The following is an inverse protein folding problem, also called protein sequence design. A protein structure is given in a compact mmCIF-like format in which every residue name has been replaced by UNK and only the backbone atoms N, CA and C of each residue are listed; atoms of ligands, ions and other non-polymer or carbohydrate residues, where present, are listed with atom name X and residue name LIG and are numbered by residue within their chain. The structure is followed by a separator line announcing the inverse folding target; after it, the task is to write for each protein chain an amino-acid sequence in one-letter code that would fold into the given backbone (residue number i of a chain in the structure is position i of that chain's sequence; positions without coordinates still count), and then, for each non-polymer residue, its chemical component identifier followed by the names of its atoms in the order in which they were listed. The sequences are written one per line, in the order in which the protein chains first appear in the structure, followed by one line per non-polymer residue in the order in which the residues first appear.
data_IF_515862389952
#
_entry.id   IF_515862389952
#
_cell.length_a   1.000
_cell.length_b   1.000
_cell.length_c   1.000
_cell.angle_alpha   90.00
_cell.angle_beta   90.00
_cell.angle_gamma   90.00
#
_symmetry.space_group_name_H-M   'P 1'
#
loop_
_entity.id
_entity.type
_entity.pdbx_description
1 polymer ?
#
# COMPACT_ATOMS: atom_id res chain seq x y z
N UNK A 1 -17.75 -2.25 -27.83
CA UNK A 1 -17.33 -1.72 -27.07
C UNK A 1 -16.31 -2.85 -25.83
N UNK A 2 -15.18 -3.04 -26.14
CA UNK A 2 -13.66 -3.87 -25.37
C UNK A 2 -14.27 -3.17 -23.50
N UNK A 3 -14.00 -4.20 -22.89
CA UNK A 3 -13.96 -4.02 -21.19
C UNK A 3 -13.11 -3.19 -21.30
N UNK A 4 -12.98 -2.20 -20.32
CA UNK A 4 -11.59 -1.38 -19.71
C UNK A 4 -10.49 -2.44 -19.03
N UNK A 5 -9.51 -1.87 -19.54
CA UNK A 5 -8.05 -2.64 -19.02
C UNK A 5 -7.63 -1.26 -18.23
N UNK A 6 -6.29 -1.97 -17.10
CA UNK A 6 -6.04 -1.35 -16.47
C UNK A 6 -5.65 0.03 -17.10
N UNK A 7 -5.10 0.14 -18.33
CA UNK A 7 -4.29 1.48 -18.70
C UNK A 7 -5.37 1.80 -18.98
N UNK A 8 -6.90 1.73 -19.13
CA UNK A 8 -7.49 2.60 -19.63
C UNK A 8 -8.69 3.10 -18.82
N UNK A 9 -8.65 2.61 -17.57
CA UNK A 9 -9.64 2.34 -16.79
C UNK A 9 -9.24 4.03 -15.72
N UNK A 10 -10.41 4.75 -15.23
CA UNK A 10 -10.18 5.94 -14.40
C UNK A 10 -10.58 5.58 -13.10
N UNK A 11 -9.56 6.06 -12.37
CA UNK A 11 -10.17 5.71 -10.75
C UNK A 11 -11.06 6.27 -10.20
N UNK A 12 -12.22 5.48 -9.74
CA UNK A 12 -13.46 6.31 -9.08
C UNK A 12 -13.52 5.70 -7.79
N UNK A 13 -14.72 6.83 -7.52
CA UNK A 13 -15.21 6.29 -5.37
C UNK A 13 -15.73 5.58 -5.59
N UNK A 14 -15.64 4.18 -4.36
CA UNK A 14 -16.30 3.29 -3.73
C UNK A 14 -16.35 2.33 -4.34
N UNK A 15 -16.61 0.86 -3.82
CA UNK A 15 -16.55 -0.54 -4.33
C UNK A 15 -17.22 -0.29 -6.14
N UNK A 16 -16.76 -1.29 -6.83
CA UNK A 16 -17.16 -1.56 -8.09
C UNK A 16 -17.14 -3.26 -8.54
N UNK A 17 -18.48 -3.42 -9.39
CA UNK A 17 -18.45 -4.67 -9.64
C UNK A 17 -17.87 -5.37 -10.82
N UNK A 18 -17.10 -4.46 -11.83
CA UNK A 18 -16.52 -4.25 -12.81
C UNK A 18 -15.75 -3.62 -13.48
N UNK A 19 -14.98 -3.57 -14.01
CA UNK A 19 -13.56 -2.23 -14.55
C UNK A 19 -15.05 -1.37 -15.51
N UNK A 20 -15.90 -1.94 -15.66
CA UNK A 20 -17.15 -1.10 -16.63
C UNK A 20 -17.35 -0.18 -15.78
N UNK A 21 -17.95 -0.57 -14.66
CA UNK A 21 -18.45 0.60 -14.07
C UNK A 21 -17.54 1.50 -12.82
N UNK A 22 -15.95 1.79 -13.64
CA UNK A 22 -15.12 2.44 -12.86
C UNK A 22 -14.08 1.50 -12.00
N UNK A 23 -12.89 1.79 -11.17
CA UNK A 23 -12.18 1.37 -10.54
C UNK A 23 -11.58 1.81 -9.13
N UNK A 24 -11.71 1.65 -7.70
CA UNK A 24 -10.82 2.09 -6.75
C UNK A 24 -9.26 1.92 -7.04
N UNK A 25 -8.28 2.33 -6.40
CA UNK A 25 -7.14 1.82 -7.16
C UNK A 25 -6.85 0.39 -6.56
N UNK A 26 -7.26 -0.27 -5.32
CA UNK A 26 -6.92 -1.69 -5.30
C UNK A 26 -7.57 -2.63 -6.14
N UNK A 27 -8.89 -2.12 -6.73
CA UNK A 27 -9.20 -2.71 -7.89
C UNK A 27 -8.34 -2.46 -8.98
N UNK A 28 -7.81 -1.70 -9.38
CA UNK A 28 -6.63 -1.84 -10.42
C UNK A 28 -5.60 -2.29 -10.16
N UNK A 29 -5.00 -2.34 -8.80
CA UNK A 29 -3.92 -3.39 -8.22
C UNK A 29 -4.24 -5.43 -8.81
N UNK A 30 -5.14 -5.36 -8.49
CA UNK A 30 -6.36 -6.68 -8.61
C UNK A 30 -6.28 -7.06 -10.24
N UNK A 31 -6.59 -6.17 -11.22
CA UNK A 31 -6.55 -6.78 -12.21
C UNK A 31 -4.79 -6.79 -12.88
N UNK A 32 -3.46 -5.66 -12.00
CA UNK A 32 -2.12 -5.75 -12.57
C UNK A 32 -1.75 -6.84 -12.21
N UNK A 33 -2.29 -8.02 -10.80
CA UNK A 33 -1.93 -8.95 -10.39
C UNK A 33 -2.41 -10.15 -11.10
N UNK A 34 -3.29 -10.03 -11.94
CA UNK A 34 -4.59 -10.61 -12.40
C UNK A 34 -5.10 -11.46 -11.55
N UNK A 35 -5.44 -11.23 -10.58
CA UNK A 35 -6.62 -11.61 -9.49
C UNK A 35 -8.02 -11.06 -9.72
N UNK A 36 -8.77 -11.82 -9.07
CA UNK A 36 -10.36 -11.39 -9.67
C UNK A 36 -10.54 -10.05 -8.97
N UNK A 37 -11.17 -9.48 -9.75
CA UNK A 37 -11.36 -7.96 -9.96
C UNK A 37 -12.09 -7.96 -8.32
N UNK A 38 -11.61 -6.97 -7.65
CA UNK A 38 -11.62 -6.70 -5.95
C UNK A 38 -11.02 -5.82 -5.37
N UNK A 39 -11.40 -5.26 -4.43
CA UNK A 39 -11.10 -4.00 -3.39
C UNK A 39 -10.05 -4.39 -2.74
N UNK A 40 -9.87 -5.74 -1.90
CA UNK A 40 -9.12 -6.43 -1.55
C UNK A 40 -8.42 -7.69 -1.78
N UNK A 41 -7.36 -6.82 -2.90
CA UNK A 41 -6.18 -8.12 -3.78
C UNK A 41 -5.83 -8.29 -2.58
N UNK A 42 -5.35 -9.91 -2.67
CA UNK A 42 -4.30 -11.01 -2.16
C UNK A 42 -2.97 -10.60 -1.96
N UNK A 43 -2.13 -9.82 -3.21
CA UNK A 43 -1.38 -9.66 -3.83
C UNK A 43 -0.53 -8.28 -2.63
N UNK A 44 -1.71 -7.76 -1.73
CA UNK A 44 -1.34 -6.22 -1.20
C UNK A 44 -1.23 -6.51 0.08
N UNK A 45 -0.34 -5.96 1.23
CA UNK A 45 -0.50 -5.86 2.61
C UNK A 45 -2.30 -5.58 2.90
N UNK A 46 -3.47 -6.17 3.48
CA UNK A 46 -3.92 -5.61 3.92
C UNK A 46 -4.09 -4.07 4.83
N UNK A 47 -2.86 -3.93 5.74
CA UNK A 47 -2.82 -2.93 6.00
C UNK A 47 -2.43 -1.57 5.18
N UNK A 48 -1.67 -1.56 3.64
CA UNK A 48 -1.60 -1.00 3.14
C UNK A 48 -3.17 -0.66 2.17
N UNK A 49 -3.60 -1.43 2.21
CA UNK A 49 -4.97 -1.72 0.71
C UNK A 49 -5.89 -0.90 1.70
N UNK A 50 -6.00 -0.87 2.84
CA UNK A 50 -7.37 -0.67 3.74
C UNK A 50 -6.75 1.16 3.88
N UNK A 51 -5.65 1.68 3.90
CA UNK A 51 -5.73 3.20 3.87
C UNK A 51 -5.38 3.51 2.70
N UNK A 52 -5.28 2.76 1.26
CA UNK A 52 -5.08 3.20 0.00
C UNK A 52 -7.09 3.51 -0.46
N UNK A 53 -7.77 2.56 0.22
CA UNK A 53 -9.39 2.59 -0.26
C UNK A 53 -9.42 3.74 0.05
N UNK A 54 -9.74 3.84 1.89
CA UNK A 54 -10.19 5.71 2.26
C UNK A 54 -9.61 6.61 1.93
N UNK A 55 -8.79 6.43 1.67
CA UNK A 55 -7.77 8.01 0.93
C UNK A 55 -8.26 7.98 -0.64
N UNK A 56 -8.90 6.87 -1.58
CA UNK A 56 -9.65 6.75 -2.91
C UNK A 56 -10.87 7.70 -3.18
N UNK A 57 -11.30 7.33 -1.57
CA UNK A 57 -12.58 7.48 -1.24
C UNK A 57 -13.18 9.13 -0.84
N UNK A 58 -11.92 9.52 -0.59
CA UNK A 58 -11.97 10.58 0.24
C UNK A 58 -11.62 11.85 -0.61
N UNK A 59 -10.62 11.80 -1.44
CA UNK A 59 -9.90 13.06 -1.83
C UNK A 59 -10.93 12.76 -3.40
N UNK A 60 -11.05 14.26 -4.22
CA UNK A 60 -11.40 14.89 -5.42
C UNK A 60 -10.75 14.43 -6.77
N UNK A 61 -11.45 14.28 -7.50
CA UNK A 61 -11.35 13.25 -8.72
C UNK A 61 -10.17 13.08 -9.67
N UNK A 62 -9.50 14.56 -9.58
CA UNK A 62 -8.16 14.61 -10.25
C UNK A 62 -6.89 14.27 -9.07
N UNK A 63 -6.79 14.71 -7.87
CA UNK A 63 -6.42 13.76 -6.53
C UNK A 63 -6.29 12.47 -6.41
N UNK A 64 -7.21 12.02 -7.21
CA UNK A 64 -7.60 10.52 -7.10
C UNK A 64 -6.73 9.88 -8.03
N UNK A 65 -6.48 10.23 -9.42
CA UNK A 65 -5.76 10.25 -10.14
C UNK A 65 -4.03 9.97 -9.80
N UNK A 66 -4.05 10.54 -9.15
CA UNK A 66 -2.24 10.18 -8.42
C UNK A 66 -1.83 8.67 -7.96
N UNK A 67 -3.13 8.32 -7.49
CA UNK A 67 -2.72 7.12 -7.00
C UNK A 67 -2.42 6.10 -7.60
N UNK A 68 -3.02 6.14 -9.19
CA UNK A 68 -2.72 4.94 -9.78
C UNK A 68 -1.22 4.57 -10.09
N UNK A 69 -0.43 5.45 -9.99
CA UNK A 69 1.08 4.72 -9.22
C UNK A 69 0.80 3.83 -8.62
N UNK A 70 0.42 3.88 -7.88
CA UNK A 70 0.24 3.64 -6.21
C UNK A 70 -0.27 2.07 -6.29
N UNK A 71 -1.03 1.77 -7.43
CA UNK A 71 -1.74 0.98 -8.14
C UNK A 71 -1.12 -0.73 -8.17
N UNK A 72 0.28 0.11 -9.15
CA UNK A 72 1.38 -0.92 -9.71
C UNK A 72 2.39 -1.40 -8.36
N UNK A 73 2.59 -0.61 -7.41
CA UNK A 73 3.86 -0.14 -6.46
C UNK A 73 3.52 -1.02 -5.58
N UNK A 74 2.34 -1.16 -5.12
CA UNK A 74 1.32 -2.59 -4.11
C UNK A 74 1.07 -3.74 -4.56
N UNK A 75 1.75 -4.08 -5.72
CA UNK A 75 1.22 -5.64 -6.65
C UNK A 75 2.58 -6.15 -5.64
N UNK A 76 2.57 -7.50 -5.68
CA UNK A 76 3.80 -7.93 -4.82
C UNK A 76 3.42 -7.66 -3.15
N UNK A 77 3.35 -6.62 -2.97
CA UNK A 77 3.53 -6.22 -1.12
C UNK A 77 2.68 -6.66 0.27
N UNK A 78 2.24 -7.64 -0.48
CA UNK A 78 2.19 -9.04 1.07
C UNK A 78 2.97 -8.97 1.73
N UNK A 79 2.80 -8.94 3.08
CA UNK A 79 4.42 -9.32 3.87
C UNK A 79 3.89 -10.04 4.95
N UNK A 80 5.09 -10.88 5.83
CA UNK A 80 4.87 -11.07 7.32
C UNK A 80 4.05 -10.25 8.23
N UNK A 81 3.51 -11.25 9.20
CA UNK A 81 2.50 -9.82 10.42
C UNK A 81 3.65 -9.01 11.35
N UNK A 82 5.42 -9.05 11.22
CA UNK A 82 6.36 -8.29 11.83
C UNK A 82 5.84 -7.00 11.24
N UNK A 83 6.61 -6.85 9.56
CA UNK A 83 6.20 -5.95 8.59
C UNK A 83 4.99 -5.22 8.78
N UNK A 84 3.73 -6.29 8.76
CA UNK A 84 2.33 -5.18 8.44
C UNK A 84 2.32 -4.64 10.01
N UNK A 85 2.66 -5.01 10.99
CA UNK A 85 3.02 -4.54 12.69
C UNK A 85 3.58 -3.03 12.32
N UNK A 86 5.42 -2.95 12.07
CA UNK A 86 5.77 -2.06 11.77
C UNK A 86 4.75 -1.06 11.00
N UNK A 87 4.31 -1.33 9.74
CA UNK A 87 3.64 -0.40 8.62
C UNK A 87 2.02 0.52 9.87
N UNK A 88 1.54 -0.61 10.62
CA UNK A 88 0.92 -0.12 11.87
C UNK A 88 1.04 1.05 12.15
N UNK A 89 2.48 0.55 13.08
CA UNK A 89 3.15 1.48 14.23
C UNK A 89 3.17 2.53 13.31
N UNK A 90 3.53 3.00 12.40
CA UNK A 90 3.93 4.41 11.32
C UNK A 90 2.86 4.93 10.98
N UNK A 91 1.58 4.30 10.83
CA UNK A 91 0.53 5.05 10.59
C UNK A 91 -0.16 5.61 11.71
N UNK A 92 -0.16 4.74 12.84
CA UNK A 92 -0.02 5.45 14.05
C UNK A 92 0.20 6.56 14.94
N UNK A 93 1.89 6.92 14.46
CA UNK A 93 2.92 7.76 14.63
C UNK A 93 2.63 8.62 13.83
N UNK A 94 2.22 8.38 12.51
CA UNK A 94 1.53 9.50 11.58
C UNK A 94 0.36 10.64 12.26
N UNK A 95 -0.98 9.29 12.66
CA UNK A 95 -1.98 10.06 12.99
C UNK A 95 -2.04 11.03 13.82
N UNK A 96 -1.18 10.39 15.18
CA UNK A 96 -0.62 10.88 16.36
C UNK A 96 0.07 12.41 16.20
N UNK A 97 1.28 12.51 15.31
CA UNK A 97 1.61 13.32 15.19
C UNK A 97 0.57 14.52 14.28
N UNK A 98 -0.31 14.12 13.56
CA UNK A 98 -1.00 15.67 13.23
C UNK A 98 -2.03 15.64 13.11
N UNK A 99 -2.73 15.25 14.74
CA UNK A 99 -3.31 15.29 15.83
C UNK A 99 -2.92 16.19 16.64
N UNK A 100 -1.59 16.10 17.22
CA UNK A 100 -0.75 17.13 18.00
C UNK A 100 -0.58 18.54 17.04
N UNK A 101 -0.17 18.72 15.94
CA UNK A 101 -0.11 19.46 15.02
C UNK A 101 -1.35 20.35 14.73
N UNK A 102 -2.38 19.85 15.02
CA UNK A 102 -3.82 20.48 14.70
C UNK A 102 -4.06 21.72 15.72
N UNK A 103 -4.39 22.61 15.45
CA UNK A 103 -4.95 23.76 16.67
C UNK A 103 -5.90 23.18 17.66
N UNK A 104 -6.70 22.34 17.70
CA UNK A 104 -8.17 21.43 18.49
C UNK A 104 -6.91 20.97 19.36
N UNK A 105 -6.06 20.12 18.89
CA UNK A 105 -4.68 19.37 19.05
C UNK A 105 -3.83 20.29 20.51
N UNK A 106 -3.53 21.45 20.03
CA UNK A 106 -2.81 22.55 20.65
C UNK A 106 -3.72 22.69 21.93
N UNK A 107 -5.02 23.03 21.83
CA UNK A 107 -5.39 23.52 22.84
C UNK A 107 -5.91 22.43 23.70
N UNK A 108 -6.26 20.93 23.69
CA UNK A 108 -6.35 20.11 24.69
C UNK A 108 -5.39 19.90 25.80
N UNK A 109 -5.83 19.89 26.96
CA UNK A 109 -4.71 18.99 27.96
C UNK A 109 -3.94 17.98 27.80
N UNK A 110 -2.95 17.35 28.16
CA UNK A 110 -2.25 16.17 27.72
C UNK A 110 -2.99 15.13 27.76
N UNK A 111 -3.84 14.82 29.25
CA UNK A 111 -4.32 13.31 29.36
C UNK A 111 -6.07 13.46 28.24
N UNK A 112 -6.31 14.21 28.21
CA UNK A 112 -7.22 14.60 27.10
C UNK A 112 -7.04 14.21 25.56
N UNK A 113 -5.94 14.51 25.19
CA UNK A 113 -4.99 14.33 23.98
C UNK A 113 -5.41 12.34 24.29
N UNK A 114 -4.22 11.92 24.69
CA UNK A 114 -4.31 10.17 25.39
C UNK A 114 -5.33 9.87 24.76
N UNK A 115 -6.29 9.92 25.78
CA UNK A 115 -8.08 9.26 25.84
C UNK A 115 -8.80 9.64 24.65
N UNK A 116 -8.42 10.41 23.74
CA UNK A 116 -8.50 10.72 22.43
C UNK A 116 -8.35 9.45 21.46
N UNK A 117 -7.37 9.09 21.86
CA UNK A 117 -6.32 8.49 21.02
C UNK A 117 -6.04 7.26 21.13
N UNK A 118 -6.41 6.33 20.84
CA UNK A 118 -6.03 4.56 21.02
C UNK A 118 -5.62 4.08 19.43
N UNK A 119 -4.25 3.49 19.94
CA UNK A 119 -3.91 3.57 18.72
C UNK A 119 -4.57 2.26 17.80
N UNK A 120 -4.89 2.69 16.62
CA UNK A 120 -5.39 1.07 15.79
C UNK A 120 -4.48 -0.30 15.82
N UNK A 121 -5.43 -1.22 15.14
CA UNK A 121 -5.19 -2.37 15.52
C UNK A 121 -5.23 -2.85 14.03
N UNK A 122 -3.72 -3.72 13.25
CA UNK A 122 -4.03 -4.47 12.38
C UNK A 122 -4.07 -3.41 10.90
N UNK A 123 -5.49 -3.50 9.91
CA UNK A 123 -6.08 -2.96 8.81
C UNK A 123 -6.75 -2.11 9.64
N UNK A 124 -7.45 -1.90 10.18
CA UNK A 124 -8.18 -0.79 10.66
C UNK A 124 -7.42 0.76 10.84
N UNK A 125 -5.85 0.56 11.07
CA UNK A 125 -5.55 1.63 11.34
C UNK A 125 -4.55 2.70 10.16
N UNK A 126 -5.00 1.68 8.84
CA UNK A 126 -4.99 2.36 7.93
C UNK A 126 -6.36 3.18 7.61
N UNK A 127 -7.33 3.08 7.83
CA UNK A 127 -8.49 3.69 7.62
C UNK A 127 -8.70 4.53 8.55
N UNK A 128 -8.54 4.31 9.77
CA UNK A 128 -8.07 5.21 10.71
C UNK A 128 -7.51 6.69 10.46
N UNK A 129 -6.13 6.65 9.73
CA UNK A 129 -4.87 7.57 9.25
C UNK A 129 -5.51 8.23 8.30
N UNK A 130 -6.69 7.63 7.36
CA UNK A 130 -6.97 8.44 6.13
C UNK A 130 -8.41 9.05 6.55
N UNK A 131 -8.67 8.91 7.46
CA UNK A 131 -9.76 9.44 7.73
C UNK A 131 -9.66 10.17 9.18
N UNK A 132 -8.49 10.89 9.10
CA UNK A 132 -7.64 11.78 10.28
C UNK A 132 -7.63 13.23 9.39
N UNK A 133 -7.74 12.79 8.26
CA UNK A 133 -7.63 13.79 7.28
C UNK A 133 -8.72 14.73 7.25
N UNK A 134 -9.11 15.89 7.74
CA UNK A 134 -10.46 16.20 7.86
C UNK A 134 -10.58 17.48 6.33
N UNK A 135 -9.51 18.09 5.97
CA UNK A 135 -9.04 18.80 5.05
C UNK A 135 -8.38 18.51 3.68
N UNK A 136 -8.62 17.98 2.66
CA UNK A 136 -8.07 17.34 1.72
C UNK A 136 -7.50 18.83 0.56
N UNK A 137 -6.40 19.39 1.12
CA UNK A 137 -5.25 20.31 0.36
C UNK A 137 -4.09 19.81 -0.54
N UNK A 138 -3.35 19.98 -0.98
CA UNK A 138 -2.09 20.31 -2.04
C UNK A 138 -1.54 19.53 -0.98
N UNK A 139 -1.25 20.67 0.45
CA UNK A 139 -0.37 19.97 1.16
C UNK A 139 0.02 18.65 2.07
N UNK A 140 -1.79 18.50 2.12
CA UNK A 140 -1.99 16.78 2.77
C UNK A 140 -2.64 15.77 2.04
N UNK A 141 -2.44 16.03 0.91
CA UNK A 141 -2.37 15.29 -0.13
C UNK A 141 -1.07 14.77 -0.21
N UNK A 142 0.51 15.67 -0.72
CA UNK A 142 1.46 15.03 -1.01
C UNK A 142 2.29 14.28 0.61
N UNK A 143 1.56 14.99 1.58
CA UNK A 143 1.61 13.93 3.06
C UNK A 143 1.35 12.97 3.27
N UNK A 144 0.17 12.53 2.37
CA UNK A 144 -0.44 10.99 1.79
C UNK A 144 0.20 10.15 1.11
N UNK A 145 0.67 10.61 0.30
CA UNK A 145 1.79 10.33 -1.02
C UNK A 145 3.11 9.74 -0.50
N UNK A 146 3.97 10.91 0.73
CA UNK A 146 5.06 10.60 1.40
C UNK A 146 4.98 9.36 2.21
N UNK A 147 3.45 9.05 3.27
CA UNK A 147 3.06 8.58 4.03
C UNK A 147 3.59 6.84 3.23
N UNK A 148 2.54 6.93 1.65
CA UNK A 148 2.56 6.02 1.23
C UNK A 148 3.67 5.18 0.70
N UNK A 149 4.67 5.99 0.60
CA UNK A 149 6.04 5.91 -0.24
C UNK A 149 7.03 5.57 1.26
N UNK A 150 6.72 5.83 2.44
CA UNK A 150 7.19 5.49 3.72
C UNK A 150 7.05 3.83 4.16
N UNK A 151 5.35 3.65 4.16
CA UNK A 151 4.82 2.25 4.10
C UNK A 151 5.25 1.21 3.66
N UNK A 152 5.67 1.44 2.39
CA UNK A 152 6.31 0.82 0.64
C UNK A 152 7.69 0.50 0.92
N UNK A 153 8.61 1.55 1.83
CA UNK A 153 9.73 1.10 1.80
C UNK A 153 10.05 0.28 3.21
N UNK A 154 8.92 0.30 4.06
CA UNK A 154 8.81 -1.04 5.23
C UNK A 154 8.82 -2.43 4.36
N UNK A 155 9.60 -2.83 4.95
CA UNK A 155 9.97 -4.39 4.71
C UNK A 155 10.08 -4.74 3.12
N UNK A 156 10.87 -3.20 2.17
CA UNK A 156 11.36 -3.79 0.79
C UNK A 156 12.55 -4.24 1.25
N UNK A 157 13.18 -3.94 1.88
CA UNK A 157 14.56 -4.63 1.65
C UNK A 157 15.16 -5.73 2.43
N UNK A 158 13.80 -7.07 2.70
CA UNK A 158 13.79 -8.11 2.85
C UNK A 158 13.80 -9.25 1.84
N UNK A 159 12.80 -8.68 0.84
CA UNK A 159 12.81 -9.12 -0.33
C UNK A 159 14.29 -9.55 -1.24
N UNK A 160 14.84 -8.47 -1.42
CA UNK A 160 16.38 -8.21 -1.92
C UNK A 160 17.44 -8.73 -1.69
N UNK A 161 17.30 -9.22 -0.25
CA UNK A 161 18.41 -10.40 0.22
C UNK A 161 17.74 -11.74 -0.39
N UNK A 162 16.42 -12.21 0.00
CA UNK A 162 15.99 -13.35 -0.50
C UNK A 162 16.19 -13.69 -1.77
N UNK A 163 15.82 -12.55 -2.62
CA UNK A 163 16.17 -12.72 -4.44
C UNK A 163 18.02 -13.20 -4.65
N UNK A 164 18.37 -12.28 -4.07
CA UNK A 164 19.84 -11.87 -4.23
C UNK A 164 20.57 -13.65 -3.87
N UNK A 165 20.29 -14.23 -3.10
CA UNK A 165 20.38 -15.39 -2.26
C UNK A 165 19.76 -16.50 -3.31
N UNK A 166 18.21 -16.96 -3.61
CA UNK A 166 18.02 -16.97 -4.72
C UNK A 166 18.34 -17.51 -6.01
N UNK A 167 18.83 -16.30 -6.42
CA UNK A 167 19.53 -15.92 -7.96
C UNK A 167 21.09 -16.36 -7.83
N UNK A 168 21.93 -16.12 -7.04
CA UNK A 168 23.15 -16.65 -6.52
C UNK A 168 23.49 -18.34 -6.40
N UNK A 169 22.83 -19.09 -6.20
CA UNK A 169 21.98 -20.59 -6.02
C UNK A 169 21.48 -21.00 -7.26
N UNK A 170 21.00 -20.09 -8.05
CA UNK A 170 20.52 -21.03 -9.44
C UNK A 170 22.07 -20.68 -10.15
N UNK A 171 23.03 -19.40 -10.47
CA UNK A 171 23.48 -19.35 -10.94
C UNK A 171 25.39 -20.69 -10.82
N UNK A 172 25.61 -21.18 -9.32
CA UNK A 172 25.91 -22.21 -9.10
C UNK A 172 25.65 -23.67 -9.46
N UNK A 173 23.93 -23.90 -9.49
CA UNK A 173 24.07 -24.72 -10.47
C UNK A 173 23.99 -25.15 -11.89
N UNK A 174 24.40 -23.97 -12.64
CA UNK A 174 24.61 -23.99 -14.46
C UNK A 174 26.34 -24.11 -15.14
N UNK A 175 27.09 -25.01 -13.61
CA UNK A 175 28.31 -24.79 -13.93
C UNK A 175 28.53 -26.51 -13.62
N UNK A 176 28.41 -27.26 -14.41
CA UNK A 176 29.54 -28.43 -14.14
C UNK A 176 29.89 -28.64 -15.42
N UNK A 177 31.12 -28.63 -15.76
CA UNK A 177 32.04 -29.09 -17.04
C UNK A 177 32.37 -30.41 -17.06
N UNK A 178 31.27 -30.99 -17.51
CA UNK A 178 31.86 -32.67 -18.30
C UNK A 178 32.90 -33.04 -18.84
N UNK A 179 33.37 -33.42 -17.85
CA UNK A 179 35.03 -33.96 -18.19
C UNK A 179 35.02 -35.07 -18.93
N UNK A 180 36.39 -34.98 -20.28
CA UNK A 180 36.60 -36.39 -20.85
C UNK A 180 36.68 -37.33 -19.77
N UNK A 181 37.06 -38.17 -20.57
CA UNK A 181 37.52 -39.54 -20.43
C UNK A 181 37.36 -41.31 -20.92
N UNK A 182 37.25 -41.42 -22.34
CA UNK A 182 37.88 -42.79 -22.40
C UNK A 182 37.22 -44.51 -21.78
N UNK A 183 36.98 -45.09 -22.74
CA UNK A 183 37.58 -46.75 -23.25
C UNK A 183 35.98 -46.84 -24.32
N UNK A 184 36.56 -47.33 -25.25
CA UNK A 184 37.69 -48.40 -25.76
C UNK A 184 37.94 -48.56 -27.36
#
# INVERSE_FOLDING_TARGET
MSDPTHQTVRLTRGKHDSPRSGACVMEVASMLAGEPFSDRPECVCPVVGAFLRACNDSIDDDRRQDLYAYAAEVVGRRVCSSVEQARVERLNEWTEQRRRSSRSGRLLPNWLRVIAFYPAWGEVAGSVAARSIRRHTDETHAAVLALLDELLAIGSGVDRRLDIHAASRNRVRGLNPGGDRIEA
#
